data_IF_137457828672
#
_entry.id   IF_137457828672
#
_cell.length_a   1.000
_cell.length_b   1.000
_cell.length_c   1.000
_cell.angle_alpha   90.00
_cell.angle_beta   90.00
_cell.angle_gamma   90.00
#
_symmetry.space_group_name_H-M   'P 1'
#
loop_
_entity.id
_entity.type
_entity.pdbx_description
1 polymer ?
#
# COMPACT_ATOMS: atom_id res chain seq x y z
N UNK A 1 -19.61 -4.95 -3.51
CA UNK A 1 -19.06 -4.16 -2.46
C UNK A 1 -18.05 -4.75 -1.23
N UNK A 2 -18.88 -5.59 -0.76
CA UNK A 2 -18.47 -6.51 0.43
C UNK A 2 -16.51 -7.27 0.03
N UNK A 3 -16.98 -8.07 -1.19
CA UNK A 3 -16.22 -8.72 -1.75
C UNK A 3 -14.93 -8.00 -2.45
N UNK A 4 -15.40 -7.00 -2.78
CA UNK A 4 -13.90 -6.11 -3.27
C UNK A 4 -13.47 -5.06 -1.90
N UNK A 5 -14.43 -4.88 -1.05
CA UNK A 5 -13.26 -4.53 0.42
C UNK A 5 -12.56 -5.39 0.79
N UNK A 6 -13.12 -6.56 0.95
CA UNK A 6 -12.31 -7.09 1.64
C UNK A 6 -11.08 -8.01 0.51
N UNK A 7 -11.18 -7.76 -0.51
CA UNK A 7 -9.77 -7.90 -1.46
C UNK A 7 -8.53 -6.81 -1.29
N UNK A 8 -9.49 -5.98 -1.17
CA UNK A 8 -8.42 -4.50 -1.15
C UNK A 8 -7.83 -4.93 -0.18
N UNK A 9 -8.22 -4.92 1.33
CA UNK A 9 -8.16 -4.94 2.03
C UNK A 9 -7.30 -6.06 2.74
N UNK A 10 -7.23 -7.07 2.12
CA UNK A 10 -6.45 -8.54 2.38
C UNK A 10 -4.98 -8.65 1.09
N UNK A 11 -4.95 -7.53 0.12
CA UNK A 11 -3.94 -7.25 -0.22
C UNK A 11 -3.48 -6.19 0.19
N UNK A 12 -3.78 -5.37 1.30
CA UNK A 12 -2.91 -4.54 2.11
C UNK A 12 -3.29 -4.69 3.81
N UNK A 13 -3.27 -6.13 4.05
CA UNK A 13 -3.24 -6.67 5.45
C UNK A 13 -2.74 -7.63 5.91
N UNK A 14 -2.45 -8.39 4.48
CA UNK A 14 -1.60 -9.39 4.27
C UNK A 14 -2.38 -11.25 4.61
N UNK A 15 -3.19 -11.15 3.80
CA UNK A 15 -4.30 -12.35 4.11
C UNK A 15 -3.98 -13.11 2.68
N UNK A 16 -3.30 -12.64 1.79
CA UNK A 16 -2.61 -13.22 0.38
C UNK A 16 -1.14 -13.53 0.67
N UNK A 17 -0.45 -14.95 0.68
CA UNK A 17 0.38 -15.23 0.64
C UNK A 17 2.05 -14.96 0.44
N UNK A 18 1.39 -13.54 -0.69
CA UNK A 18 3.09 -12.97 -1.15
C UNK A 18 2.66 -11.64 -0.18
N UNK A 19 1.64 -10.86 0.33
CA UNK A 19 1.48 -9.55 0.95
C UNK A 19 2.03 -9.59 2.76
N UNK A 20 1.81 -10.76 3.49
CA UNK A 20 2.88 -10.29 5.09
C UNK A 20 4.14 -9.66 4.35
N UNK A 21 4.49 -9.95 3.00
CA UNK A 21 6.45 -9.25 2.48
C UNK A 21 5.89 -7.81 2.59
N UNK A 22 5.07 -7.20 1.95
CA UNK A 22 4.76 -5.72 1.53
C UNK A 22 4.65 -4.67 2.79
N UNK A 23 4.21 -5.41 3.92
CA UNK A 23 4.60 -4.87 5.28
C UNK A 23 5.81 -4.54 5.49
N UNK A 24 6.61 -5.28 5.19
CA UNK A 24 8.24 -5.50 5.61
C UNK A 24 9.42 -4.14 4.29
N UNK A 25 8.70 -4.47 3.64
CA UNK A 25 9.14 -3.24 2.99
C UNK A 25 9.24 -1.61 3.14
N UNK A 26 7.71 -1.47 3.52
CA UNK A 26 7.72 0.23 4.35
C UNK A 26 7.67 0.20 5.32
N UNK A 27 8.02 -0.79 6.75
CA UNK A 27 8.02 -0.84 7.68
C UNK A 27 9.17 0.63 8.52
N UNK A 28 10.17 0.29 7.95
CA UNK A 28 11.07 1.19 8.53
C UNK A 28 10.92 2.49 8.07
N UNK A 29 10.23 3.03 6.50
CA UNK A 29 9.77 4.26 6.33
C UNK A 29 8.46 4.80 7.20
N UNK A 30 7.92 3.75 8.08
CA UNK A 30 6.43 4.36 8.85
C UNK A 30 6.91 5.23 9.88
N UNK A 31 6.27 6.86 9.54
CA UNK A 31 6.39 8.12 10.36
C UNK A 31 5.52 7.83 11.73
N UNK A 32 6.23 6.86 12.49
CA UNK A 32 5.92 7.09 13.75
C UNK A 32 6.27 8.02 14.34
N UNK A 33 5.34 8.07 15.69
CA UNK A 33 4.91 9.35 16.67
C UNK A 33 6.55 9.20 17.08
N UNK A 34 7.64 10.14 17.38
CA UNK A 34 9.00 10.40 18.20
C UNK A 34 9.10 9.98 19.80
N UNK A 35 7.56 10.52 20.50
CA UNK A 35 7.40 10.08 21.65
C UNK A 35 6.88 8.92 21.96
N UNK A 36 6.58 7.91 21.20
CA UNK A 36 5.87 6.23 21.34
C UNK A 36 6.69 5.74 20.35
N UNK A 37 7.59 5.84 19.50
CA UNK A 37 8.21 5.31 18.36
C UNK A 37 8.99 3.88 19.04
N UNK A 38 9.60 3.66 20.05
CA UNK A 38 10.00 2.77 20.51
C UNK A 38 9.42 1.94 21.03
N UNK A 39 8.35 2.24 21.71
CA UNK A 39 6.97 1.60 21.74
C UNK A 39 6.32 0.52 20.98
N UNK A 40 5.98 1.32 19.80
CA UNK A 40 5.37 1.08 18.54
C UNK A 40 5.85 0.30 18.21
N UNK A 41 7.57 0.27 17.86
CA UNK A 41 8.42 -0.72 17.42
C UNK A 41 8.22 -2.51 18.11
N UNK A 42 8.32 -2.26 19.58
CA UNK A 42 8.31 -3.03 20.03
C UNK A 42 7.30 -3.76 20.37
N UNK A 43 6.11 -3.11 20.56
CA UNK A 43 4.54 -3.74 19.75
C UNK A 43 4.43 -4.69 18.58
N UNK A 44 5.18 -3.95 17.56
CA UNK A 44 5.13 -4.51 16.03
C UNK A 44 5.78 -5.97 16.37
N UNK A 45 7.10 -5.92 16.97
CA UNK A 45 7.96 -7.71 17.10
C UNK A 45 7.28 -8.27 18.07
N UNK A 46 6.37 -7.92 18.98
CA UNK A 46 5.98 -8.69 19.85
C UNK A 46 4.91 -9.81 19.30
N UNK A 47 4.03 -8.63 18.47
CA UNK A 47 2.69 -8.99 17.76
C UNK A 47 2.80 -10.12 16.47
N UNK A 48 4.56 -10.24 15.35
CA UNK A 48 4.83 -10.47 14.49
C UNK A 48 5.23 -12.04 15.21
N UNK A 49 5.01 -13.17 14.46
CA UNK A 49 5.77 -14.33 14.72
C UNK A 49 6.48 -14.61 14.29
N UNK A 50 7.95 -15.20 14.71
CA UNK A 50 9.09 -15.06 14.35
C UNK A 50 10.00 -13.84 14.49
N UNK A 51 9.96 -12.85 14.49
CA UNK A 51 10.14 -11.54 14.82
C UNK A 51 11.14 -11.39 16.10
N UNK A 52 12.40 -11.51 16.30
CA UNK A 52 13.13 -11.07 18.04
C UNK A 52 13.66 -9.41 17.81
N UNK A 53 13.57 -8.82 16.79
CA UNK A 53 14.00 -7.51 17.03
C UNK A 53 13.50 -6.86 15.73
N UNK A 54 13.93 -5.54 15.88
CA UNK A 54 13.32 -4.51 14.69
C UNK A 54 13.68 -4.48 13.01
N UNK A 55 14.91 -4.83 13.43
CA UNK A 55 15.69 -5.11 11.91
C UNK A 55 15.00 -6.45 11.34
N UNK A 56 14.77 -7.53 12.05
CA UNK A 56 14.10 -8.45 11.20
C UNK A 56 12.46 -8.16 10.41
N UNK A 57 12.69 -6.58 9.98
CA UNK A 57 11.12 -6.30 9.31
C UNK A 57 12.56 -5.80 8.01
N UNK A 58 13.21 -5.63 7.87
CA UNK A 58 14.19 -5.12 6.74
C UNK A 58 14.56 -6.36 5.44
N UNK A 59 13.46 -6.21 4.96
CA UNK A 59 13.88 -6.84 3.82
C UNK A 59 14.87 -6.38 2.61
N UNK A 60 15.97 -7.00 2.53
CA UNK A 60 17.01 -6.85 1.49
C UNK A 60 16.99 -7.39 0.13
N UNK A 61 17.82 -7.14 -1.08
CA UNK A 61 18.61 -7.37 -1.92
C UNK A 61 17.29 -8.00 -2.83
N UNK A 62 17.64 -9.32 -3.17
CA UNK A 62 16.82 -10.59 -4.22
C UNK A 62 15.37 -10.65 -3.45
N UNK A 63 15.20 -10.78 -1.74
CA UNK A 63 14.11 -10.69 -1.27
C UNK A 63 13.04 -10.20 -1.20
N UNK A 64 14.19 -8.33 -1.49
CA UNK A 64 12.95 -6.85 -1.86
C UNK A 64 12.34 -7.10 -3.32
N UNK A 65 13.27 -7.23 -3.84
CA UNK A 65 13.25 -7.11 -5.31
C UNK A 65 12.04 -8.37 -5.87
N UNK A 66 12.36 -9.53 -5.39
CA UNK A 66 10.58 -10.61 -5.79
C UNK A 66 9.73 -10.07 -5.37
N UNK A 67 10.19 -9.70 -3.92
CA UNK A 67 8.81 -8.91 -3.05
C UNK A 67 8.00 -7.65 -4.01
N UNK A 68 8.49 -6.67 -4.47
CA UNK A 68 8.30 -5.64 -5.41
C UNK A 68 7.63 -6.36 -6.93
N UNK A 69 8.13 -7.28 -7.36
CA UNK A 69 7.61 -8.14 -8.45
C UNK A 69 6.45 -8.69 -7.98
N UNK A 70 5.85 -9.07 -7.04
CA UNK A 70 4.85 -9.76 -6.65
C UNK A 70 3.79 -8.56 -6.88
N UNK A 71 4.46 -7.64 -5.51
CA UNK A 71 3.10 -6.63 -5.54
C UNK A 71 2.92 -5.91 -6.70
N UNK A 72 3.95 -5.92 -7.55
CA UNK A 72 3.55 -5.46 -8.82
C UNK A 72 2.40 -6.10 -9.48
N UNK A 73 2.54 -7.71 -9.74
CA UNK A 73 1.93 -8.30 -10.64
C UNK A 73 -0.06 -8.28 -9.47
N UNK A 74 0.05 -8.08 -8.06
CA UNK A 74 -1.09 -7.63 -7.17
C UNK A 74 -1.99 -6.35 -7.74
N UNK A 75 -0.98 -5.39 -7.62
CA UNK A 75 -1.30 -4.17 -8.08
C UNK A 75 -2.14 -4.18 -9.35
N UNK A 76 -1.21 -4.89 -10.27
CA UNK A 76 -2.10 -5.08 -12.25
C UNK A 76 -3.34 -5.62 -11.79
N UNK A 77 -3.36 -6.99 -11.09
CA UNK A 77 -4.70 -7.52 -11.11
C UNK A 77 -5.64 -6.58 -9.91
N UNK A 78 -5.41 -5.84 -9.21
CA UNK A 78 -6.25 -4.89 -9.07
C UNK A 78 -7.27 -3.52 -9.95
N UNK A 79 -5.54 -3.10 -10.54
CA UNK A 79 -6.29 -2.35 -11.90
C UNK A 79 -7.16 -2.71 -12.95
N UNK A 80 -7.44 -3.77 -12.60
CA UNK A 80 -7.92 -4.54 -13.71
C UNK A 80 -9.32 -4.52 -13.05
N UNK A 81 -9.59 -3.84 -12.12
CA UNK A 81 -10.96 -3.78 -11.45
C UNK A 81 -11.55 -2.61 -12.36
N UNK A 82 -10.94 -1.34 -12.54
CA UNK A 82 -11.08 -0.16 -12.75
C UNK A 82 -12.24 -0.06 -14.20
N UNK A 83 -13.44 0.02 -13.89
CA UNK A 83 -14.39 0.20 -15.72
C UNK A 83 -14.52 0.90 -16.02
N UNK A 84 -14.00 2.57 -16.01
CA UNK A 84 -14.53 3.44 -16.77
C UNK A 84 -13.34 4.30 -16.37
N UNK A 85 -11.78 3.77 -16.91
CA UNK A 85 -10.78 4.37 -16.59
C UNK A 85 -10.61 5.75 -17.75
N UNK A 86 -11.47 5.81 -18.44
CA UNK A 86 -11.80 6.78 -19.71
C UNK A 86 -12.88 7.84 -18.99
N UNK A 87 -13.57 7.66 -18.35
CA UNK A 87 -14.48 8.63 -17.62
C UNK A 87 -13.62 9.31 -16.65
N UNK A 88 -12.97 8.74 -15.70
CA UNK A 88 -12.45 9.32 -14.72
C UNK A 88 -11.51 8.23 -13.77
N UNK A 89 -10.58 8.86 -12.84
CA UNK A 89 -9.32 8.62 -12.20
C UNK A 89 -9.96 7.35 -11.30
N UNK A 90 -11.16 7.36 -10.70
CA UNK A 90 -11.93 6.33 -9.87
C UNK A 90 -12.40 5.34 -10.40
N UNK A 91 -12.99 4.22 -9.29
CA UNK A 91 -13.12 2.69 -9.82
C UNK A 91 -14.11 2.66 -10.71
N UNK A 92 -14.96 3.52 -10.49
CA UNK A 92 -16.56 3.96 -11.50
C UNK A 92 -16.83 4.96 -12.24
N UNK A 93 -15.30 5.63 -12.35
CA UNK A 93 -15.27 6.32 -13.48
C UNK A 93 -15.05 8.18 -12.62
N UNK A 94 -16.22 8.94 -12.51
CA UNK A 94 -15.86 10.07 -12.33
C UNK A 94 -16.09 10.90 -10.66
N UNK A 95 -16.52 9.40 -9.99
CA UNK A 95 -17.57 9.93 -8.85
C UNK A 95 -16.20 8.38 -7.68
N UNK A 96 -15.84 8.82 -6.68
CA UNK A 96 -15.29 8.30 -5.77
C UNK A 96 -16.08 7.60 -5.44
N UNK A 97 -15.38 6.26 -5.06
CA UNK A 97 -16.79 5.15 -4.36
C UNK A 97 -15.68 4.85 -2.38
N UNK A 98 -16.63 4.38 -1.76
CA UNK A 98 -16.05 3.95 -0.59
C UNK A 98 -14.34 3.11 -1.01
N UNK A 99 -14.60 2.62 -1.91
CA UNK A 99 -13.48 1.79 -2.41
C UNK A 99 -12.20 2.39 -2.57
N UNK A 100 -12.18 3.36 -3.65
CA UNK A 100 -11.15 4.29 -3.72
C UNK A 100 -11.04 5.17 -2.55
N UNK A 101 -11.38 5.60 -1.56
CA UNK A 101 -10.61 6.17 -0.08
C UNK A 101 -9.81 5.08 0.27
N UNK A 102 -10.42 4.20 0.19
CA UNK A 102 -9.74 2.83 0.82
C UNK A 102 -7.88 2.69 0.02
N UNK A 103 -7.99 2.76 -0.79
CA UNK A 103 -6.89 2.35 -1.69
C UNK A 103 -6.28 3.78 -1.55
N UNK A 104 -7.02 4.73 -1.45
CA UNK A 104 -6.03 6.27 -1.15
C UNK A 104 -5.39 6.15 0.00
N UNK A 105 -6.19 5.50 1.01
CA UNK A 105 -5.28 5.29 2.67
C UNK A 105 -3.81 5.02 2.24
N UNK A 106 -4.34 3.85 1.73
CA UNK A 106 -2.92 2.61 1.59
C UNK A 106 -1.87 3.49 0.31
N UNK A 107 -2.14 3.74 -0.93
CA UNK A 107 -1.11 5.26 -1.75
C UNK A 107 -0.44 5.96 -0.73
N UNK A 108 -1.66 6.59 -0.16
CA UNK A 108 -0.72 7.45 1.14
C UNK A 108 0.21 6.92 2.20
N UNK A 109 0.18 5.59 2.63
CA UNK A 109 0.56 5.49 3.21
C UNK A 109 2.16 5.13 2.48
N UNK A 110 2.23 4.41 1.64
CA UNK A 110 3.19 3.60 0.17
C UNK A 110 3.86 5.00 0.03
N UNK A 111 2.90 5.88 -0.25
CA UNK A 111 3.74 7.58 -0.86
C UNK A 111 4.94 8.11 0.22
N UNK A 112 4.24 7.75 1.34
CA UNK A 112 5.29 8.64 2.46
C UNK A 112 6.23 7.57 2.84
N UNK A 113 6.00 5.55 3.15
CA UNK A 113 6.67 4.96 4.04
C UNK A 113 7.50 3.85 2.74
N UNK A 114 6.96 3.94 1.53
CA UNK A 114 8.02 3.07 0.68
C UNK A 114 9.01 3.81 0.00
N UNK A 115 9.89 3.42 -0.40
CA UNK A 115 11.51 4.13 -0.73
C UNK A 115 11.23 4.00 -2.72
N UNK A 116 10.82 2.84 -3.07
CA UNK A 116 10.30 2.54 -4.03
C UNK A 116 9.08 3.36 -5.52
N UNK A 117 8.30 4.24 -4.13
CA UNK A 117 7.06 4.40 -4.25
C UNK A 117 6.87 5.93 -5.61
N UNK A 118 7.92 6.05 -6.22
CA UNK A 118 8.04 7.13 -7.53
C UNK A 118 7.75 5.40 -8.82
N UNK A 119 8.30 4.54 -8.68
CA UNK A 119 8.03 3.48 -9.27
C UNK A 119 6.94 2.68 -9.50
N UNK A 120 6.29 2.89 -8.07
CA UNK A 120 4.87 1.95 -8.66
C UNK A 120 4.02 3.45 -8.65
N UNK A 121 3.92 4.42 -8.38
CA UNK A 121 2.95 5.42 -9.26
C UNK A 121 3.01 5.63 -10.42
N UNK A 122 4.30 5.07 -10.86
CA UNK A 122 3.82 5.19 -12.47
C UNK A 122 3.04 3.49 -13.06
N UNK A 123 3.46 2.88 -12.49
CA UNK A 123 2.48 1.25 -12.41
C UNK A 123 0.85 1.51 -13.23
N UNK A 124 0.75 0.85 -14.05
CA UNK A 124 -0.38 0.58 -15.29
C UNK A 124 -0.77 1.58 -15.79
N UNK A 125 0.02 2.76 -16.57
CA UNK A 125 -0.16 3.40 -16.99
C UNK A 125 -0.28 5.02 -16.39
N UNK A 126 0.37 4.99 -15.06
CA UNK A 126 0.38 5.76 -14.33
C UNK A 126 -0.73 5.73 -13.14
N UNK A 127 -1.27 4.71 -13.12
CA UNK A 127 -2.89 4.55 -12.19
C UNK A 127 -2.83 5.16 -10.93
N UNK A 128 -1.84 4.57 -10.43
CA UNK A 128 -1.78 4.49 -8.86
C UNK A 128 -1.36 5.64 -8.37
N UNK A 129 -0.42 6.46 -9.30
CA UNK A 129 0.25 8.06 -8.69
C UNK A 129 -1.17 9.17 -9.47
N UNK A 130 -1.85 8.82 -10.20
CA UNK A 130 -2.60 9.66 -10.85
C UNK A 130 -3.59 9.43 -9.47
N UNK A 131 -4.62 8.38 -8.87
CA UNK A 131 -5.65 7.91 -8.15
C UNK A 131 -5.05 8.60 -6.58
N UNK A 132 -3.35 8.43 -6.55
CA UNK A 132 -3.17 8.92 -4.81
C UNK A 132 -3.16 10.67 -5.07
N UNK A 133 -2.66 11.48 -6.27
CA UNK A 133 -2.98 12.56 -6.69
C UNK A 133 -3.90 13.29 -6.29
N UNK A 134 -5.21 12.92 -7.31
CA UNK A 134 -6.25 13.16 -7.59
C UNK A 134 -6.85 13.21 -5.90
N UNK A 135 -6.98 12.04 -5.00
CA UNK A 135 -7.53 11.43 -3.85
C UNK A 135 -6.86 13.08 -2.70
N UNK A 136 -5.77 13.15 -2.60
CA UNK A 136 -4.83 13.88 -1.79
C UNK A 136 -5.47 15.16 -2.01
N UNK A 137 -5.48 15.90 -3.36
CA UNK A 137 -6.39 17.28 -4.14
C UNK A 137 -7.09 17.38 -3.27
N UNK A 138 -8.34 16.22 -3.45
CA UNK A 138 -9.77 16.38 -3.54
C UNK A 138 -10.13 16.51 -2.15
N UNK A 139 -9.23 15.48 -1.23
CA UNK A 139 -9.59 15.22 0.09
C UNK A 139 -8.79 15.05 1.35
N UNK A 140 -7.90 15.20 0.76
CA UNK A 140 -6.35 15.45 1.79
C UNK A 140 -6.14 16.47 2.87
N UNK A 141 -5.83 15.63 3.95
CA UNK A 141 -5.86 17.25 4.90
C UNK A 141 -3.98 17.70 4.83
N UNK A 142 -4.14 19.07 5.54
CA UNK A 142 -3.12 19.67 5.57
C UNK A 142 -1.73 19.26 6.74
#
# INVERSE_FOLDING_TARGET
MRAWNTKCDAVFSGASNTFGSIGLMYAHGLPFNPETAEQSKSNFVAKVPGMTCWDDFDLKGEARTATLEGFQQDMKELGSYFRKRDEGPYLEGKIPTYADLILGGWLKLLSVALPEWDQVATWDDGLWGMLHDTLQREYGQE
#
